data_IF_304010363462
#
_entry.id   IF_304010363462
#
_cell.length_a   1.000
_cell.length_b   1.000
_cell.length_c   1.000
_cell.angle_alpha   90.00
_cell.angle_beta   90.00
_cell.angle_gamma   90.00
#
_symmetry.space_group_name_H-M   'P 1'
#
loop_
_entity.id
_entity.type
_entity.pdbx_description
1 polymer ?
#
# COMPACT_ATOMS: atom_id res chain seq x y z
N UNK A 1 -7.00 7.81 -23.82
CA UNK A 1 -6.97 9.14 -22.98
C UNK A 1 -7.95 10.10 -23.25
N UNK A 2 -8.96 10.14 -22.53
CA UNK A 2 -10.41 11.06 -23.22
C UNK A 2 -9.10 12.67 -23.28
N UNK A 3 -9.11 13.52 -24.44
CA UNK A 3 -9.03 14.92 -24.28
C UNK A 3 -9.17 15.46 -23.32
N UNK A 4 -8.09 16.22 -22.51
CA UNK A 4 -8.45 17.29 -21.46
C UNK A 4 -9.49 18.78 -21.99
N UNK A 5 -10.13 18.90 -21.21
CA UNK A 5 -10.81 19.77 -21.38
C UNK A 5 -10.55 21.25 -20.84
N UNK A 6 -9.86 21.21 -20.39
CA UNK A 6 -8.66 22.33 -19.03
C UNK A 6 -7.93 22.36 -19.45
N UNK A 7 -7.02 22.76 -19.92
CA UNK A 7 -5.22 22.87 -19.40
C UNK A 7 -4.97 23.21 -18.03
N UNK A 8 -5.26 24.46 -17.41
CA UNK A 8 -4.79 24.54 -16.17
C UNK A 8 -5.48 22.84 -15.25
N UNK A 9 -6.35 22.19 -15.54
CA UNK A 9 -6.81 21.44 -14.98
C UNK A 9 -6.06 20.06 -15.04
N UNK A 10 -5.52 19.80 -16.30
CA UNK A 10 -3.88 18.90 -17.13
C UNK A 10 -2.91 19.20 -16.35
N UNK A 11 -2.74 20.93 -15.89
CA UNK A 11 -1.43 20.70 -15.13
C UNK A 11 -1.31 20.52 -14.27
N UNK A 12 -2.55 20.82 -13.16
CA UNK A 12 -2.20 20.65 -11.89
C UNK A 12 -3.05 18.96 -11.78
N UNK A 13 -3.43 18.21 -12.27
CA UNK A 13 -3.66 16.79 -12.34
C UNK A 13 -2.26 16.10 -12.26
N UNK A 14 -1.55 16.60 -13.22
CA UNK A 14 0.06 16.22 -13.56
C UNK A 14 1.01 16.22 -12.39
N UNK A 15 1.12 18.29 -12.21
CA UNK A 15 1.51 18.46 -10.88
C UNK A 15 1.41 16.99 -9.37
N UNK A 16 0.09 17.43 -9.12
CA UNK A 16 -0.30 16.24 -7.98
C UNK A 16 -0.29 15.17 -7.75
N UNK A 17 0.14 14.51 -9.00
CA UNK A 17 0.15 13.00 -9.41
C UNK A 17 2.16 12.96 -8.84
N UNK A 18 2.80 13.36 -9.58
CA UNK A 18 3.98 14.05 -9.33
C UNK A 18 4.42 13.55 -7.85
N UNK A 19 3.52 14.58 -7.33
CA UNK A 19 3.95 15.43 -5.85
C UNK A 19 3.35 14.02 -4.94
N UNK A 20 2.32 13.79 -5.59
CA UNK A 20 2.07 12.26 -4.45
C UNK A 20 3.05 10.89 -4.58
N UNK A 21 3.55 10.65 -5.79
CA UNK A 21 4.31 9.90 -5.67
C UNK A 21 6.17 10.10 -5.79
N UNK A 22 6.12 11.28 -5.47
CA UNK A 22 7.36 11.74 -4.55
C UNK A 22 7.51 11.05 -3.04
N UNK A 23 6.07 11.76 -2.36
CA UNK A 23 5.52 12.13 -1.09
C UNK A 23 5.35 10.70 -0.75
N UNK A 24 4.80 9.32 -1.46
CA UNK A 24 5.01 8.18 -0.90
C UNK A 24 6.24 7.69 -1.42
N UNK A 25 7.09 7.72 -2.27
CA UNK A 25 8.10 7.32 -2.29
C UNK A 25 9.45 7.45 -1.62
N UNK A 26 9.30 8.58 -0.99
CA UNK A 26 9.94 9.28 -0.01
C UNK A 26 10.01 8.71 1.68
N UNK A 27 8.60 8.88 1.38
CA UNK A 27 8.02 8.34 3.08
C UNK A 27 8.69 7.13 4.16
N UNK A 28 9.17 6.33 2.99
CA UNK A 28 9.67 5.11 3.49
C UNK A 28 11.13 5.27 4.19
N UNK A 29 11.76 5.93 3.68
CA UNK A 29 13.04 6.21 4.43
C UNK A 29 13.23 6.78 5.26
N UNK A 30 13.08 7.58 5.88
CA UNK A 30 12.49 8.53 7.41
C UNK A 30 13.01 7.43 8.59
N UNK A 31 11.99 6.00 7.93
CA UNK A 31 12.06 4.98 9.36
C UNK A 31 13.12 4.85 9.44
N UNK A 32 13.58 4.06 8.39
CA UNK A 32 14.95 3.26 7.79
C UNK A 32 16.00 3.84 8.24
N UNK A 33 15.86 4.83 7.79
CA UNK A 33 17.02 5.59 8.15
C UNK A 33 17.23 6.39 9.85
N UNK A 34 15.87 6.31 10.43
CA UNK A 34 16.29 6.59 11.77
C UNK A 34 16.70 5.42 12.93
N UNK A 35 15.83 4.16 12.32
CA UNK A 35 16.25 2.84 13.16
C UNK A 35 17.51 2.86 12.96
N UNK A 36 18.59 3.14 11.84
CA UNK A 36 20.02 2.77 11.94
C UNK A 36 20.39 3.79 12.23
N UNK A 37 20.08 5.22 12.31
CA UNK A 37 20.85 6.35 13.38
C UNK A 37 20.57 5.49 14.72
N UNK A 38 19.97 5.42 15.32
CA UNK A 38 19.72 5.02 16.36
C UNK A 38 19.99 3.61 16.79
N UNK A 39 20.16 2.44 16.23
CA UNK A 39 20.32 1.46 16.33
C UNK A 39 19.64 0.79 17.44
N UNK A 40 18.29 1.16 17.28
CA UNK A 40 16.81 0.67 18.11
C UNK A 40 15.62 1.59 17.95
N UNK A 41 15.06 -0.60 17.40
CA UNK A 41 13.64 -0.05 16.92
C UNK A 41 12.70 0.56 18.27
N UNK A 42 13.29 0.77 19.11
CA UNK A 42 12.64 1.21 20.57
C UNK A 42 11.87 2.12 19.76
N UNK A 43 9.81 2.47 20.12
CA UNK A 43 9.38 3.45 19.59
C UNK A 43 8.17 3.12 18.10
N UNK A 44 9.20 2.13 17.76
CA UNK A 44 8.16 1.53 16.15
C UNK A 44 7.77 -0.08 16.35
N UNK A 45 5.62 0.43 16.69
CA UNK A 45 5.30 -0.37 17.14
C UNK A 45 5.66 -2.47 15.76
N UNK A 46 5.95 -2.96 15.92
CA UNK A 46 6.19 -3.99 15.20
C UNK A 46 4.48 -4.95 14.39
N UNK A 47 3.53 -4.76 14.99
CA UNK A 47 2.22 -5.05 14.66
C UNK A 47 2.09 -4.08 13.54
N UNK A 48 2.52 -3.26 13.56
CA UNK A 48 2.29 -1.60 11.99
C UNK A 48 3.13 -2.43 11.12
N UNK A 49 4.50 -2.51 11.70
CA UNK A 49 5.78 -3.14 10.21
C UNK A 49 5.01 -4.57 9.66
N UNK A 50 4.74 -5.04 10.39
CA UNK A 50 4.34 -6.37 10.02
C UNK A 50 2.90 -6.49 9.04
N UNK A 51 1.94 -5.45 9.38
CA UNK A 51 0.62 -5.17 8.75
C UNK A 51 0.45 -4.33 7.76
N UNK A 52 1.84 -3.26 7.75
CA UNK A 52 2.25 -2.91 6.54
C UNK A 52 2.87 -3.62 5.51
N UNK A 53 3.78 -4.23 5.84
CA UNK A 53 4.48 -5.47 5.43
C UNK A 53 3.44 -6.28 4.42
N UNK A 54 2.48 -7.11 4.99
CA UNK A 54 1.47 -7.57 4.35
C UNK A 54 0.71 -7.21 3.49
N UNK A 55 0.28 -5.47 3.61
CA UNK A 55 -0.35 -4.53 2.64
C UNK A 55 0.24 -4.22 1.56
N UNK A 56 1.89 -4.09 1.61
CA UNK A 56 2.61 -4.11 0.44
C UNK A 56 3.01 -5.42 -0.08
N UNK A 57 3.26 -6.14 0.24
CA UNK A 57 3.07 -7.97 0.14
C UNK A 57 1.78 -7.79 -1.03
N UNK A 58 0.43 -7.89 -0.87
CA UNK A 58 -0.37 -7.95 -1.53
C UNK A 58 -1.08 -7.26 -2.39
N UNK A 59 -0.25 -6.07 -2.40
CA UNK A 59 -0.35 -4.99 -3.54
C UNK A 59 0.17 -5.29 -4.30
N UNK A 60 1.83 -5.65 -4.26
CA UNK A 60 3.01 -6.54 -5.45
C UNK A 60 1.87 -7.38 -5.78
N UNK A 61 1.58 -8.72 -5.24
CA UNK A 61 0.98 -9.60 -5.91
C UNK A 61 -0.27 -9.40 -7.16
N UNK A 62 -0.95 -8.33 -6.57
CA UNK A 62 -2.45 -7.73 -7.32
C UNK A 62 -1.66 -6.84 -8.76
N UNK A 63 -0.35 -6.32 -8.22
CA UNK A 63 -0.18 -5.08 -9.37
C UNK A 63 0.77 -6.05 -10.59
N UNK A 64 1.90 -6.96 -9.98
CA UNK A 64 2.46 -7.84 -10.85
C UNK A 64 1.50 -8.93 -11.98
N UNK A 65 0.67 -9.13 -10.72
CA UNK A 65 0.13 -10.31 -11.37
C UNK A 65 -1.01 -9.90 -12.56
N UNK A 66 -1.71 -8.90 -12.95
CA UNK A 66 -2.32 -8.11 -13.49
C UNK A 66 -1.61 -7.34 -14.56
N UNK A 67 -0.30 -6.85 -13.95
CA UNK A 67 0.73 -6.25 -15.37
C UNK A 67 1.13 -7.19 -16.26
N UNK A 68 1.73 -8.48 -15.41
CA UNK A 68 2.64 -9.61 -16.07
C UNK A 68 1.78 -10.38 -16.91
N UNK A 69 0.22 -11.25 -16.10
CA UNK A 69 -0.25 -12.29 -16.85
C UNK A 69 -1.34 -11.92 -17.94
N UNK A 70 -0.88 -12.23 -19.10
CA UNK A 70 -1.89 -12.49 -20.13
C UNK A 70 -3.41 -13.14 -19.56
N UNK A 71 -3.25 -14.41 -19.06
CA UNK A 71 -4.35 -14.58 -18.08
C UNK A 71 -5.37 -14.24 -17.87
N UNK A 72 -4.78 -12.81 -16.51
CA UNK A 72 -5.54 -12.10 -15.82
C UNK A 72 -6.07 -10.98 -16.60
N UNK A 73 -5.34 -10.28 -17.46
CA UNK A 73 -5.81 -9.64 -18.64
C UNK A 73 -6.69 -9.93 -19.41
N UNK A 74 -6.66 -10.70 -19.96
CA UNK A 74 -8.16 -11.11 -20.55
C UNK A 74 -9.03 -11.41 -19.35
N UNK A 75 -9.46 -12.23 -18.32
CA UNK A 75 -9.97 -12.21 -17.79
C UNK A 75 -10.84 -10.93 -17.67
N UNK A 76 -9.43 -10.16 -16.81
CA UNK A 76 -10.56 -8.76 -16.86
C UNK A 76 -11.37 -7.65 -18.40
N UNK A 77 -10.61 -8.30 -19.27
CA UNK A 77 -11.27 -7.61 -20.23
C UNK A 77 -12.40 -8.25 -20.67
N UNK A 78 -12.32 -9.63 -20.65
CA UNK A 78 -13.55 -10.93 -20.47
C UNK A 78 -14.64 -10.12 -19.01
N UNK A 79 -14.37 -9.29 -18.22
CA UNK A 79 -15.58 -8.81 -17.61
C UNK A 79 -15.61 -7.60 -17.26
N UNK A 80 -15.30 -6.61 -18.05
CA UNK A 80 -15.01 -5.36 -18.14
C UNK A 80 -15.60 -4.68 -19.56
N UNK A 81 -14.97 -5.25 -20.34
CA UNK A 81 -15.28 -4.42 -21.66
C UNK A 81 -13.68 -5.17 -22.09
N UNK A 82 -13.61 -5.18 -23.51
CA UNK A 82 -12.42 -5.61 -24.17
C UNK A 82 -12.16 -4.14 -24.59
N UNK A 83 -12.37 -3.28 -24.85
CA UNK A 83 -11.49 -1.82 -25.00
C UNK A 83 -10.99 -0.91 -24.07
N UNK A 84 -11.31 -1.96 -23.07
CA UNK A 84 -10.92 -1.21 -21.62
C UNK A 84 -9.47 -1.59 -21.37
N UNK A 85 -8.75 -0.43 -20.32
CA UNK A 85 -7.62 -0.34 -20.27
C UNK A 85 -7.06 -1.20 -18.71
N UNK A 86 -6.13 -1.57 -19.35
CA UNK A 86 -5.35 -2.13 -17.97
C UNK A 86 -5.01 -1.33 -16.95
N UNK A 87 -5.88 -1.53 -15.83
CA UNK A 87 -5.60 -0.16 -14.24
C UNK A 87 -4.56 -0.77 -13.97
N UNK A 88 -3.19 -1.44 -13.86
CA UNK A 88 -1.84 -0.98 -13.85
C UNK A 88 -0.56 -0.96 -14.79
N UNK A 89 0.01 0.02 -14.67
CA UNK A 89 1.19 0.48 -15.24
C UNK A 89 2.77 -0.06 -14.58
N UNK A 90 3.35 0.21 -14.91
CA UNK A 90 5.11 -0.56 -14.84
C UNK A 90 5.35 0.16 -13.63
N UNK A 91 5.01 1.74 -13.17
CA UNK A 91 5.20 2.42 -12.02
C UNK A 91 4.53 1.73 -11.00
N UNK A 92 3.49 1.31 -10.92
CA UNK A 92 2.32 0.74 -9.82
C UNK A 92 3.57 -0.76 -9.27
N UNK A 93 4.12 -1.75 -10.41
CA UNK A 93 4.64 -2.70 -9.89
C UNK A 93 6.01 -1.85 -9.40
N UNK A 94 6.59 -0.84 -9.91
CA UNK A 94 8.03 -0.69 -9.82
C UNK A 94 7.57 -0.11 -7.96
N UNK A 95 6.89 0.94 -7.60
CA UNK A 95 6.53 1.40 -6.75
C UNK A 95 6.33 0.28 -5.29
N UNK A 96 5.26 -0.47 -5.86
CA UNK A 96 4.85 -1.84 -4.77
C UNK A 96 6.11 -2.93 -4.53
N UNK A 97 6.92 -3.17 -5.55
CA UNK A 97 8.17 -3.39 -5.27
C UNK A 97 9.10 -2.80 -4.03
N UNK A 98 9.30 -1.72 -4.56
CA UNK A 98 10.33 -0.61 -3.37
C UNK A 98 9.68 -0.68 -2.28
N UNK A 99 8.02 -0.99 -1.66
CA UNK A 99 7.78 -0.58 -0.67
C UNK A 99 7.96 -1.67 -0.01
N UNK A 100 7.75 -3.18 -0.45
CA UNK A 100 7.87 -4.43 0.01
C UNK A 100 9.32 -4.37 0.23
N UNK A 101 10.60 -4.25 -0.19
CA UNK A 101 11.86 -4.01 0.00
C UNK A 101 12.02 -3.26 1.35
N UNK A 102 11.63 -1.70 1.66
CA UNK A 102 11.82 -0.60 2.79
C UNK A 102 11.41 -1.41 3.79
N UNK A 103 10.38 -2.01 3.53
CA UNK A 103 9.11 -2.19 4.52
C UNK A 103 9.87 -3.95 5.09
N UNK A 104 10.69 -4.71 4.14
CA UNK A 104 11.43 -5.68 5.00
C UNK A 104 13.30 -5.42 5.44
N UNK A 105 13.67 -4.41 4.72
CA UNK A 105 14.80 -3.70 5.64
C UNK A 105 13.89 -3.17 7.10
N UNK A 106 12.68 -2.59 6.81
CA UNK A 106 12.27 -1.86 8.84
C UNK A 106 12.40 -3.63 9.32
N UNK A 107 11.84 -4.68 8.67
CA UNK A 107 11.37 -5.76 9.58
C UNK A 107 13.19 -6.07 10.13
N UNK A 108 13.65 -6.78 8.88
CA UNK A 108 15.41 -7.15 9.21
C UNK A 108 16.06 -5.93 10.05
N UNK A 109 15.69 -4.75 10.39
CA UNK A 109 16.20 -4.15 11.54
C UNK A 109 15.53 -4.21 12.53
N UNK A 110 14.28 -4.71 12.59
CA UNK A 110 13.54 -4.85 13.89
C UNK A 110 14.11 -6.39 14.60
N UNK A 111 14.60 -7.06 13.73
CA UNK A 111 15.51 -8.58 13.86
C UNK A 111 16.65 -8.17 14.76
N UNK A 112 17.01 -7.18 14.20
CA UNK A 112 18.98 -7.02 14.57
C UNK A 112 18.93 -6.01 15.74
N UNK A 113 18.41 -4.62 15.68
CA UNK A 113 18.44 -3.76 16.48
C UNK A 113 17.86 -4.11 18.06
N UNK A 114 18.14 -3.48 18.70
CA UNK A 114 17.39 -3.04 20.45
C UNK A 114 15.80 -2.86 19.96
N UNK A 115 15.50 -4.08 20.71
CA UNK A 115 13.82 -3.67 20.61
C UNK A 115 13.49 -3.66 22.47
N UNK A 116 14.02 -3.56 22.96
CA UNK A 116 14.04 -3.49 24.43
C UNK A 116 12.77 -4.75 24.61
N UNK A 117 12.06 -3.97 25.82
CA UNK A 117 10.53 -5.16 25.62
C UNK A 117 9.43 -4.99 24.90
N UNK A 118 9.35 -4.95 23.42
CA UNK A 118 8.85 -4.45 22.67
C UNK A 118 8.42 -6.08 21.86
N UNK A 119 7.43 -6.34 21.67
CA UNK A 119 6.82 -7.56 20.58
C UNK A 119 5.53 -7.89 20.11
N UNK A 120 5.54 -8.59 19.19
CA UNK A 120 3.84 -8.69 18.24
C UNK A 120 3.30 -8.89 18.90
N UNK A 121 2.15 -8.32 18.88
CA UNK A 121 1.20 -8.94 19.77
C UNK A 121 0.30 -10.02 18.67
N UNK A 122 0.13 -10.73 20.35
CA UNK A 122 -0.97 -12.13 19.71
C UNK A 122 -2.05 -12.15 18.61
N UNK A 123 -2.53 -10.55 18.88
CA UNK A 123 -3.88 -9.82 17.53
C UNK A 123 -3.23 -9.72 16.50
N UNK A 124 -2.08 -9.38 16.69
CA UNK A 124 -1.31 -9.00 15.05
C UNK A 124 -1.07 -10.61 14.32
N UNK A 125 -0.59 -11.81 15.08
CA UNK A 125 -0.67 -13.38 14.27
C UNK A 125 -1.67 -13.23 14.02
N UNK A 126 -3.09 -13.37 15.06
CA UNK A 126 -4.03 -13.60 14.39
C UNK A 126 -4.57 -13.06 13.69
N UNK A 127 -4.45 -11.52 13.19
CA UNK A 127 -4.74 -11.02 11.70
C UNK A 127 -3.95 -11.51 10.89
N UNK A 128 -3.09 -11.73 10.77
CA UNK A 128 -1.66 -12.47 9.75
C UNK A 128 -2.22 -13.75 9.53
N UNK A 129 -2.55 -14.56 10.25
CA UNK A 129 -3.12 -15.88 10.66
C UNK A 129 -4.27 -16.33 9.31
N UNK A 130 -5.11 -15.90 9.99
CA UNK A 130 -6.37 -15.92 9.58
C UNK A 130 -6.54 -14.85 7.55
N UNK A 131 -5.57 -14.04 7.61
CA UNK A 131 -5.56 -13.19 5.92
C UNK A 131 -4.53 -14.23 5.10
N UNK A 132 -3.64 -14.89 5.75
CA UNK A 132 -2.75 -15.78 4.51
C UNK A 132 -3.24 -16.86 4.83
N UNK A 133 -4.26 -18.00 5.49
CA UNK A 133 -4.53 -18.88 5.58
C UNK A 133 -6.09 -18.44 4.92
N UNK A 134 -6.73 -17.72 4.91
CA UNK A 134 -7.67 -17.10 3.86
C UNK A 134 -7.20 -17.13 2.44
N UNK A 135 -6.06 -16.41 2.07
CA UNK A 135 -5.37 -16.18 1.05
C UNK A 135 -4.83 -17.44 0.26
N UNK A 136 -4.45 -18.78 1.00
CA UNK A 136 -4.03 -19.49 0.81
C UNK A 136 -5.66 -20.29 0.03
N UNK A 137 -6.87 -20.44 0.87
CA UNK A 137 -7.60 -21.35 0.32
C UNK A 137 -8.49 -20.67 -0.43
N UNK A 138 -8.69 -19.24 -0.95
CA UNK A 138 -9.04 -19.10 -2.10
C UNK A 138 -7.78 -19.11 -3.24
N UNK A 139 -6.92 -19.61 -3.31
CA UNK A 139 -5.43 -19.81 -4.17
C UNK A 139 -5.95 -20.87 -4.85
N UNK A 140 -6.40 -21.90 -3.61
CA UNK A 140 -6.72 -23.46 -4.25
C UNK A 140 -8.04 -23.33 -5.01
N UNK A 141 -8.71 -22.57 -4.66
CA UNK A 141 -10.10 -22.33 -5.21
C UNK A 141 -9.98 -21.69 -6.91
N UNK A 142 -9.37 -21.01 -7.02
CA UNK A 142 -9.08 -20.04 -7.92
C UNK A 142 -7.92 -20.86 -9.11
N UNK A 143 -7.36 -21.91 -8.80
CA UNK A 143 -6.46 -22.90 -9.18
C UNK A 143 -7.76 -24.04 -9.65
N UNK A 144 -8.37 -24.29 -8.87
CA UNK A 144 -9.62 -25.19 -9.34
C UNK A 144 -10.21 -24.72 -10.50
N UNK A 145 -10.94 -23.57 -10.35
CA UNK A 145 -11.51 -22.95 -11.28
C UNK A 145 -11.17 -21.88 -12.29
N UNK A 146 -9.82 -21.99 -12.32
CA UNK A 146 -9.24 -20.97 -13.58
C UNK A 146 -9.57 -19.66 -13.08
N UNK A 147 -9.79 -18.95 -11.82
CA UNK A 147 -10.27 -18.02 -11.59
C UNK A 147 -9.50 -16.59 -11.17
N UNK A 148 -8.62 -16.22 -12.10
CA UNK A 148 -7.45 -15.73 -11.10
C UNK A 148 -7.44 -14.13 -11.28
N UNK A 149 -8.11 -13.76 -11.98
CA UNK A 149 -8.82 -12.02 -11.83
C UNK A 149 -9.32 -12.01 -10.43
N UNK A 150 -10.40 -12.75 -10.35
CA UNK A 150 -11.24 -13.01 -8.65
C UNK A 150 -9.79 -13.14 -7.58
N UNK A 151 -9.17 -14.08 -7.98
CA UNK A 151 -8.30 -14.08 -6.92
C UNK A 151 -7.45 -12.75 -6.52
N UNK A 152 -6.97 -12.35 -7.42
CA UNK A 152 -6.08 -11.10 -7.20
C UNK A 152 -7.12 -9.77 -6.81
N UNK A 153 -8.13 -10.16 -6.95
CA UNK A 153 -9.11 -8.95 -6.48
C UNK A 153 -8.67 -8.89 -5.34
N UNK A 154 -8.79 -10.27 -4.37
CA UNK A 154 -8.97 -10.54 -2.78
C UNK A 154 -7.39 -9.86 -2.14
N UNK A 155 -6.37 -10.17 -2.91
CA UNK A 155 -5.18 -9.70 -2.57
C UNK A 155 -5.37 -8.19 -2.58
N UNK A 156 -6.28 -7.47 -3.54
CA UNK A 156 -6.76 -5.75 -3.72
C UNK A 156 -7.02 -5.64 -2.47
N UNK A 157 -8.52 -6.76 -2.01
CA UNK A 157 -9.25 -6.64 -0.76
C UNK A 157 -8.23 -6.35 0.62
N UNK A 158 -7.62 -7.52 0.56
CA UNK A 158 -6.82 -7.38 1.71
C UNK A 158 -6.05 -6.27 2.20
N UNK A 159 -5.28 -5.64 0.74
CA UNK A 159 -4.32 -4.52 1.08
C UNK A 159 -5.27 -3.29 1.71
N UNK A 160 -6.35 -3.44 1.11
CA UNK A 160 -7.37 -2.19 1.58
C UNK A 160 -7.94 -2.01 3.06
N UNK A 161 -8.13 -2.95 3.11
CA UNK A 161 -8.10 -3.61 4.69
C UNK A 161 -7.54 -3.52 5.88
N UNK A 162 -5.99 -3.77 5.58
CA UNK A 162 -4.59 -3.87 6.02
C UNK A 162 -4.27 -2.37 5.91
N UNK A 163 -4.37 -1.20 5.14
CA UNK A 163 -4.42 0.44 5.04
C UNK A 163 -5.20 0.40 6.09
N UNK A 164 -6.75 0.42 6.32
CA UNK A 164 -7.17 0.80 7.21
C UNK A 164 -6.91 0.51 8.80
N UNK A 165 -6.26 -0.84 9.24
CA UNK A 165 -6.03 -1.56 10.31
C UNK A 165 -4.60 -1.04 10.91
N UNK A 166 -3.90 -0.94 9.66
CA UNK A 166 -2.46 -0.46 10.25
C UNK A 166 -1.65 -0.08 11.19
N UNK A 167 -2.58 1.20 11.14
CA UNK A 167 -1.95 2.50 12.02
C UNK A 167 -2.54 2.20 13.62
N UNK A 168 -3.35 1.64 13.74
CA UNK A 168 -4.29 1.72 15.02
C UNK A 168 -3.46 1.08 16.22
N UNK A 169 -2.26 -0.25 15.92
CA UNK A 169 -1.14 -0.37 16.80
C UNK A 169 -0.69 0.19 17.57
N UNK A 170 0.02 1.44 16.64
CA UNK A 170 1.07 2.49 16.34
C UNK A 170 0.46 3.37 17.10
N UNK A 171 -0.68 4.07 17.12
CA UNK A 171 -1.34 5.11 17.45
C UNK A 171 -2.06 5.08 19.38
N UNK A 172 -2.12 3.64 19.39
CA UNK A 172 -2.48 3.52 20.45
C UNK A 172 -0.96 3.33 21.76
N UNK A 173 -0.19 2.74 21.23
CA UNK A 173 1.31 2.82 21.81
C UNK A 173 1.73 3.90 21.84
N UNK A 174 1.28 4.91 20.99
CA UNK A 174 1.86 6.27 21.07
C UNK A 174 0.89 7.10 22.10
N UNK A 175 0.19 6.75 22.23
CA UNK A 175 -0.93 7.39 23.56
C UNK A 175 -0.59 6.98 24.57
N UNK A 176 -0.61 5.50 24.76
CA UNK A 176 -0.04 4.54 26.45
C UNK A 176 1.74 5.37 26.86
N UNK A 177 2.47 5.67 25.74
CA UNK A 177 3.88 6.14 26.23
C UNK A 177 3.70 7.50 26.34
N UNK A 178 2.79 8.17 25.68
CA UNK A 178 2.64 9.49 25.00
C UNK A 178 3.99 10.20 25.25
N UNK A 179 4.36 9.56 24.06
CA UNK A 179 6.14 10.08 23.75
C UNK A 179 6.15 9.38 21.81
N UNK A 180 6.26 9.99 20.22
CA UNK A 180 6.86 9.37 19.83
C UNK A 180 8.41 9.03 19.29
N UNK A 181 8.59 8.76 20.48
CA UNK A 181 10.31 8.50 19.91
C UNK A 181 10.25 7.25 19.73
N UNK A 182 11.34 7.31 18.77
CA UNK A 182 11.65 5.64 17.52
C UNK A 182 10.58 5.85 16.37
N UNK A 183 9.20 6.55 16.21
CA UNK A 183 8.97 6.54 15.17
C UNK A 183 9.12 8.26 14.66
N UNK A 184 8.70 7.61 12.93
CA UNK A 184 8.99 9.19 11.96
C UNK A 184 7.36 9.65 11.25
N UNK A 185 7.76 10.69 12.59
CA UNK A 185 6.45 11.86 11.89
C UNK A 185 6.30 11.93 10.33
N UNK A 186 7.36 12.30 9.87
CA UNK A 186 7.77 12.68 8.63
C UNK A 186 7.36 11.48 7.77
N UNK A 187 7.34 10.82 7.80
CA UNK A 187 6.56 8.84 7.30
C UNK A 187 5.21 9.30 7.11
N UNK A 188 4.28 9.79 8.15
CA UNK A 188 3.16 9.53 8.06
C UNK A 188 2.88 11.21 7.65
N UNK A 189 3.69 12.04 8.04
CA UNK A 189 3.21 13.82 6.76
C UNK A 189 3.29 13.39 5.46
N UNK A 190 4.48 13.22 5.15
CA UNK A 190 4.89 12.57 3.51
C UNK A 190 3.42 11.92 3.19
N UNK A 191 2.99 10.17 3.63
CA UNK A 191 2.00 9.58 3.32
C UNK A 191 1.06 10.10 3.25
N UNK A 192 0.73 11.26 4.38
CA UNK A 192 -0.73 11.91 4.34
C UNK A 192 -0.62 12.39 2.96
N UNK A 193 0.57 13.36 3.11
CA UNK A 193 0.47 14.57 1.97
C UNK A 193 0.37 14.06 0.43
N UNK A 194 0.60 13.05 0.27
CA UNK A 194 0.43 11.77 -1.22
C UNK A 194 -0.80 11.59 -1.29
N UNK A 195 -1.24 11.05 -0.16
CA UNK A 195 -2.65 10.68 -0.27
C UNK A 195 -3.93 12.00 -0.15
N UNK A 196 -3.43 12.88 0.04
CA UNK A 196 -4.50 14.23 0.07
C UNK A 196 -4.21 14.81 -1.67
N UNK A 197 -3.32 14.77 -2.18
CA UNK A 197 -2.72 15.01 -3.42
C UNK A 197 -3.00 14.38 -4.38
N UNK A 198 -3.36 12.59 -4.29
CA UNK A 198 -4.00 11.96 -5.03
C UNK A 198 -5.03 12.09 -5.09
N UNK A 199 -6.25 12.04 -3.96
CA UNK A 199 -7.52 12.91 -4.04
C UNK A 199 -7.82 13.71 -4.95
N UNK A 200 -6.50 14.67 -4.81
CA UNK A 200 -7.02 16.05 -5.24
C UNK A 200 -6.84 15.93 -6.87
N UNK A 201 -5.72 15.29 -7.17
CA UNK A 201 -5.88 14.54 -8.27
C UNK A 201 -7.08 13.86 -9.12
N UNK A 202 -7.27 13.13 -9.08
CA UNK A 202 -8.52 12.29 -8.68
C UNK A 202 -9.75 13.29 -8.88
N UNK A 203 -9.76 14.42 -8.38
CA UNK A 203 -11.67 14.94 -7.96
C UNK A 203 -10.85 16.10 -9.28
N UNK A 204 -9.59 17.05 -9.96
CA UNK A 204 -9.56 17.43 -10.79
C UNK A 204 -9.63 16.95 -12.38
N UNK A 205 -9.68 15.64 -12.25
CA UNK A 205 -9.33 14.75 -13.11
C UNK A 205 -11.09 14.38 -13.60
N UNK A 206 -12.15 13.76 -12.47
CA UNK A 206 -14.04 14.17 -12.08
C UNK A 206 -14.11 15.36 -12.61
N UNK A 207 -13.91 16.21 -12.29
CA UNK A 207 -14.29 17.91 -12.97
C UNK A 207 -14.21 17.79 -13.98
N UNK A 208 -12.99 18.07 -14.96
CA UNK A 208 -12.73 18.11 -16.24
C UNK A 208 -13.29 17.07 -17.37
N UNK A 209 -13.45 15.70 -16.39
CA UNK A 209 -14.65 15.00 -17.59
C UNK A 209 -16.06 15.15 -17.41
N UNK A 210 -16.49 16.19 -16.70
CA UNK A 210 -17.98 16.38 -15.99
C UNK A 210 -18.70 15.16 -15.41
N UNK A 211 -17.41 14.19 -14.93
CA UNK A 211 -18.42 12.92 -14.22
C UNK A 211 -18.33 13.46 -13.19
N UNK A 212 -19.07 14.17 -13.05
CA UNK A 212 -19.71 14.74 -11.33
C UNK A 212 -20.61 13.57 -10.95
N UNK A 213 -20.34 12.95 -9.59
CA UNK A 213 -21.37 12.23 -9.13
C UNK A 213 -22.32 12.42 -8.73
N UNK A 214 -23.29 12.07 -9.52
CA UNK A 214 -24.68 12.09 -8.45
C UNK A 214 -25.10 10.84 -7.94
#
# INVERSE_FOLDING_TARGET
>A
MAAWNSVPLHVSYEVMGWFAFASWSISFYPQVILNFRRKSVVGLNFDFVLLNFTKHSSYLIYNASLYISSTVQKQYRNKYGQKEMIPVAANDVAFSVHAVLLTAISLFQIAVYDRGSQKVSKIAYGILLVTWTSAAVCFFVALHNHNWLWLISIFSDIQVCMTVIKYIPQAVMNFMRKSTEGWSIVNILLDFSGSVANYAQMSMQSIDQRVCIL
#
